data_IF_673660170023
#
_entry.id   IF_673660170023
#
_cell.length_a   1.000
_cell.length_b   1.000
_cell.length_c   1.000
_cell.angle_alpha   90.00
_cell.angle_beta   90.00
_cell.angle_gamma   90.00
#
_symmetry.space_group_name_H-M   'P 1'
#
loop_
_entity.id
_entity.type
_entity.pdbx_description
1 polymer ?
#
# COMPACT_ATOMS: atom_id res chain seq x y z
N UNK A 1 -5.87 -3.44 3.67
CA UNK A 1 -6.23 -3.91 5.69
C UNK A 1 -4.63 -3.99 5.75
N UNK A 2 -4.02 -3.04 5.59
CA UNK A 2 -2.30 -2.71 6.51
C UNK A 2 -2.11 -2.55 7.81
N UNK A 3 -3.34 -2.71 8.62
CA UNK A 3 -3.92 -2.49 10.19
C UNK A 3 -3.81 -3.35 10.60
N UNK A 4 -4.00 -5.06 10.04
CA UNK A 4 -3.41 -6.20 10.89
C UNK A 4 -2.44 -6.43 11.06
N UNK A 5 -0.98 -6.35 10.75
CA UNK A 5 0.28 -6.39 10.83
C UNK A 5 1.13 -6.03 11.56
N UNK A 6 0.28 -5.16 12.52
CA UNK A 6 0.98 -4.30 13.60
C UNK A 6 1.05 -4.36 14.88
N UNK A 7 0.49 -5.39 15.66
CA UNK A 7 0.58 -6.00 17.21
C UNK A 7 1.30 -5.81 17.72
N UNK A 8 2.60 -5.44 17.62
CA UNK A 8 3.90 -5.12 18.65
C UNK A 8 4.43 -3.92 18.34
N UNK A 9 4.28 -2.86 17.50
CA UNK A 9 5.12 -1.83 17.48
C UNK A 9 4.20 -0.10 17.46
N UNK A 10 4.93 0.38 18.46
CA UNK A 10 3.80 1.78 18.70
C UNK A 10 4.18 2.55 18.10
N UNK A 11 4.65 2.60 16.76
CA UNK A 11 4.51 3.39 15.61
C UNK A 11 4.96 2.85 14.38
N UNK A 12 4.70 3.12 13.00
CA UNK A 12 4.96 2.69 12.05
C UNK A 12 6.41 2.93 11.65
N UNK A 13 7.12 4.15 12.31
CA UNK A 13 8.60 4.74 11.91
C UNK A 13 9.17 3.65 13.12
N UNK A 14 9.21 2.77 14.17
CA UNK A 14 9.60 2.34 15.10
C UNK A 14 8.92 0.68 14.69
N UNK A 15 8.79 0.25 13.65
CA UNK A 15 8.50 -0.97 12.91
C UNK A 15 9.78 -1.36 12.56
N UNK A 16 9.81 -2.61 12.74
CA UNK A 16 11.73 -3.06 12.37
C UNK A 16 11.10 -3.64 10.86
N UNK A 17 10.85 -2.88 9.51
CA UNK A 17 10.85 -3.23 8.37
C UNK A 17 11.46 -4.41 7.44
N UNK A 18 12.92 -3.60 8.14
CA UNK A 18 13.58 -5.16 7.59
C UNK A 18 12.98 -6.92 8.35
N UNK A 19 12.22 -6.80 9.00
CA UNK A 19 11.98 -8.11 9.86
C UNK A 19 10.40 -8.79 9.08
N UNK A 20 9.79 -7.34 8.96
CA UNK A 20 8.47 -7.32 8.28
C UNK A 20 8.44 -8.54 6.56
N UNK A 21 9.80 -7.48 6.21
CA UNK A 21 9.52 -7.61 4.42
C UNK A 21 10.46 -9.80 4.81
N UNK A 22 11.36 -10.07 5.48
CA UNK A 22 11.59 -11.11 5.40
C UNK A 22 10.36 -12.24 6.31
N UNK A 23 9.68 -11.73 6.89
CA UNK A 23 8.68 -12.67 7.15
C UNK A 23 8.15 -12.69 6.18
N UNK A 24 7.28 -11.66 5.46
CA UNK A 24 6.51 -12.06 3.95
C UNK A 24 7.64 -12.63 2.99
N UNK A 25 8.38 -12.65 2.61
CA UNK A 25 9.51 -13.16 1.84
C UNK A 25 9.38 -14.78 2.25
N UNK A 26 9.47 -15.24 3.52
CA UNK A 26 9.47 -16.59 4.27
C UNK A 26 7.96 -17.10 3.90
N UNK A 27 7.20 -16.24 3.96
CA UNK A 27 5.26 -16.98 3.80
C UNK A 27 5.21 -17.05 2.35
N UNK A 28 5.25 -16.29 1.73
CA UNK A 28 5.59 -16.35 0.25
C UNK A 28 6.60 -17.67 -0.95
N UNK A 29 7.67 -17.81 -0.15
CA UNK A 29 8.10 -19.31 -0.21
C UNK A 29 7.32 -20.54 0.02
N UNK A 30 6.35 -20.18 0.88
CA UNK A 30 5.83 -21.42 1.33
C UNK A 30 4.45 -21.74 0.87
N UNK A 31 3.71 -20.51 0.76
CA UNK A 31 2.59 -19.95 -0.17
C UNK A 31 2.29 -19.84 -1.62
N UNK A 32 3.22 -18.81 -2.35
CA UNK A 32 3.29 -18.87 -3.62
C UNK A 32 1.92 -17.34 -3.24
N UNK A 33 1.59 -16.96 -2.62
CA UNK A 33 0.37 -16.38 -2.35
C UNK A 33 0.43 -15.03 -2.82
N UNK A 34 -0.44 -14.55 -3.75
CA UNK A 34 0.06 -13.36 -4.17
C UNK A 34 -0.69 -12.25 -3.39
N UNK A 35 -1.40 -12.42 -2.56
CA UNK A 35 -1.96 -11.27 -1.24
C UNK A 35 -0.73 -10.93 -0.66
N UNK A 36 0.21 -12.06 -0.22
CA UNK A 36 1.30 -11.80 0.72
C UNK A 36 2.33 -11.05 -0.46
N UNK A 37 2.23 -11.08 -1.85
CA UNK A 37 3.09 -10.71 -2.42
C UNK A 37 2.83 -9.10 -2.44
N UNK A 38 1.47 -8.89 -2.80
CA UNK A 38 1.01 -7.22 -2.56
C UNK A 38 1.25 -6.14 -1.19
N UNK A 39 1.54 -7.41 0.01
CA UNK A 39 1.92 -7.29 1.16
C UNK A 39 2.95 -6.90 1.40
N UNK A 40 4.28 -8.08 0.77
CA UNK A 40 5.75 -8.09 0.98
C UNK A 40 5.68 -6.39 0.27
N UNK A 41 5.33 -6.02 -1.16
CA UNK A 41 5.34 -4.64 -1.71
C UNK A 41 5.58 -3.39 -1.02
N UNK A 42 4.24 -3.89 -0.19
CA UNK A 42 3.44 -2.42 0.90
C UNK A 42 4.92 -2.16 1.81
N UNK A 43 5.71 -3.29 2.69
CA UNK A 43 6.95 -3.51 3.10
C UNK A 43 8.34 -2.56 2.72
N UNK A 44 8.40 -3.40 1.61
CA UNK A 44 9.34 -3.03 0.47
C UNK A 44 9.35 -1.51 0.44
N UNK A 45 8.52 -1.04 0.71
CA UNK A 45 7.93 0.73 0.36
C UNK A 45 8.33 1.15 1.75
N UNK A 46 7.69 0.59 2.96
CA UNK A 46 8.29 1.24 3.82
C UNK A 46 10.29 1.50 4.24
N UNK A 47 10.87 -0.03 3.91
CA UNK A 47 11.99 0.05 4.29
C UNK A 47 12.73 0.05 3.26
N UNK A 48 12.76 0.52 2.33
CA UNK A 48 13.42 0.93 0.95
C UNK A 48 13.19 2.08 -0.04
N UNK A 49 11.86 2.48 0.43
CA UNK A 49 11.38 3.85 -0.42
C UNK A 49 10.19 3.45 -1.35
N UNK A 50 9.43 3.89 -1.34
CA UNK A 50 8.44 3.99 -2.03
C UNK A 50 8.16 3.99 -3.71
N UNK A 51 9.17 3.74 -3.99
CA UNK A 51 9.23 3.68 -5.41
C UNK A 51 10.10 2.46 -5.61
N UNK A 52 10.73 1.57 -4.63
CA UNK A 52 10.95 0.41 -4.73
C UNK A 52 9.86 -0.72 -4.56
N UNK A 53 9.04 -0.10 -3.46
CA UNK A 53 7.77 -0.68 -3.18
C UNK A 53 6.59 -0.95 -4.25
N UNK A 54 6.69 0.42 -5.17
CA UNK A 54 6.17 0.36 -6.62
C UNK A 54 6.43 -0.60 -7.42
N UNK A 55 7.48 -0.50 -7.88
CA UNK A 55 8.37 -1.74 -8.47
C UNK A 55 7.86 -3.26 -7.80
N UNK A 56 8.11 -3.23 -7.10
CA UNK A 56 7.65 -5.06 -6.09
C UNK A 56 6.16 -5.03 -6.51
N UNK A 57 5.33 -4.07 -6.14
CA UNK A 57 4.00 -4.47 -6.21
C UNK A 57 3.40 -4.36 -7.83
N UNK A 58 4.39 -4.33 -8.61
CA UNK A 58 3.96 -3.82 -10.22
C UNK A 58 4.45 -5.37 -11.00
N UNK A 59 5.30 -6.13 -10.06
CA UNK A 59 5.69 -7.75 -10.50
C UNK A 59 5.03 -8.59 -9.99
N UNK A 60 3.93 -8.00 -9.07
CA UNK A 60 2.95 -8.72 -9.13
C UNK A 60 1.75 -8.94 -9.99
N UNK A 61 1.56 -10.29 -10.35
CA UNK A 61 0.70 -10.59 -11.35
C UNK A 61 -0.43 -9.95 -11.32
N UNK A 62 -1.00 -9.16 -12.34
CA UNK A 62 -2.48 -8.71 -12.63
C UNK A 62 -3.55 -9.59 -12.34
N UNK A 63 -4.31 -9.76 -11.14
CA UNK A 63 -5.21 -10.05 -11.11
C UNK A 63 -6.52 -9.46 -10.61
N UNK A 64 -7.78 -9.69 -11.06
CA UNK A 64 -8.89 -8.90 -10.69
C UNK A 64 -9.08 -8.74 -9.14
N UNK A 65 -8.69 -9.96 -8.58
CA UNK A 65 -9.33 -10.68 -7.13
C UNK A 65 -8.99 -9.48 -5.96
N UNK A 66 -7.63 -9.29 -6.68
CA UNK A 66 -5.86 -8.36 -5.30
C UNK A 66 -6.25 -7.06 -6.20
N UNK A 67 -7.38 -6.79 -6.76
CA UNK A 67 -7.70 -5.07 -6.70
C UNK A 67 -7.79 -4.20 -5.61
N UNK A 68 -8.85 -4.88 -4.57
CA UNK A 68 -9.17 -4.58 -3.02
C UNK A 68 -7.98 -4.24 -2.59
N UNK A 69 -6.51 -4.52 -3.04
CA UNK A 69 -5.53 -4.73 -2.17
C UNK A 69 -4.42 -3.91 -2.77
N UNK A 70 -4.32 -4.57 -4.02
CA UNK A 70 -3.22 -3.56 -5.38
C UNK A 70 -3.88 -2.15 -5.29
N UNK A 71 -4.90 -1.79 -5.44
CA UNK A 71 -4.83 -0.18 -6.08
C UNK A 71 -5.31 0.81 -4.46
N UNK A 72 -5.25 0.14 -3.49
CA UNK A 72 -4.96 1.32 -2.25
C UNK A 72 -3.31 0.75 -2.06
N UNK A 73 -2.90 0.30 -2.06
CA UNK A 73 -1.19 0.20 -1.89
C UNK A 73 -0.59 0.70 -2.96
N UNK A 74 -0.87 0.96 -4.16
CA UNK A 74 -0.43 1.90 -5.19
C UNK A 74 -0.53 3.14 -4.86
N UNK A 75 -2.15 3.63 -4.80
CA UNK A 75 -2.37 5.05 -4.03
C UNK A 75 -1.76 5.56 -3.20
N UNK A 76 -1.17 4.73 -1.71
CA UNK A 76 0.00 4.54 -1.08
C UNK A 76 1.18 5.41 -1.72
N UNK A 77 1.08 4.70 -1.91
CA UNK A 77 3.05 4.37 -2.50
C UNK A 77 2.96 5.54 -3.52
N UNK A 78 2.15 6.22 -4.47
CA UNK A 78 2.58 7.65 -5.06
C UNK A 78 2.07 8.88 -4.67
N UNK A 79 1.58 8.36 -3.44
CA UNK A 79 1.09 9.97 -2.07
C UNK A 79 2.40 9.97 -1.63
N UNK A 80 3.01 9.05 -1.55
CA UNK A 80 4.48 9.05 -0.53
C UNK A 80 5.67 9.47 -1.38
N UNK A 81 5.41 9.61 -2.87
CA UNK A 81 6.33 10.04 -3.80
C UNK A 81 6.36 11.38 -3.76
N UNK A 82 4.73 12.11 -3.74
CA UNK A 82 4.40 13.07 -4.08
C UNK A 82 4.17 13.07 -5.03
N UNK A 83 3.61 12.38 -6.15
CA UNK A 83 3.09 11.76 -7.30
C UNK A 83 1.40 12.58 -7.15
N UNK A 84 0.96 13.41 -6.64
CA UNK A 84 -0.43 13.44 -6.06
C UNK A 84 -1.60 13.55 -7.74
N UNK A 85 -1.37 13.68 -8.48
CA UNK A 85 -2.34 13.33 -9.55
C UNK A 85 -2.80 11.94 -9.70
N UNK A 86 -1.41 10.96 -9.72
CA UNK A 86 -1.59 9.45 -10.13
C UNK A 86 -2.02 9.32 -8.86
N UNK A 87 -1.86 9.28 -7.78
CA UNK A 87 -2.29 9.11 -6.71
C UNK A 87 -3.49 9.30 -5.93
N UNK A 88 -4.77 10.67 -6.40
CA UNK A 88 -5.90 11.23 -6.42
C UNK A 88 -6.69 10.21 -7.32
N UNK A 89 -6.09 9.40 -8.81
CA UNK A 89 -6.51 8.69 -9.11
C UNK A 89 -6.43 7.61 -9.12
N UNK A 90 -5.61 6.79 -8.75
CA UNK A 90 -5.23 5.76 -7.65
C UNK A 90 -6.56 5.50 -6.58
N UNK A 91 -6.79 6.65 -5.79
CA UNK A 91 -7.83 7.17 -4.47
C UNK A 91 -9.15 6.53 -5.11
N UNK A 92 -9.21 7.23 -6.20
CA UNK A 92 -10.78 7.25 -6.33
C UNK A 92 -10.87 5.80 -7.14
N UNK A 93 -10.08 5.07 -8.24
CA UNK A 93 -10.55 3.66 -8.39
C UNK A 93 -10.34 2.78 -7.12
N UNK A 94 -9.66 2.92 -5.98
CA UNK A 94 -9.52 2.33 -4.61
C UNK A 94 -11.36 2.59 -3.79
N UNK A 95 -11.89 3.75 -4.10
CA UNK A 95 -12.99 4.05 -3.21
C UNK A 95 -14.40 3.09 -4.15
N UNK A 96 -14.12 3.07 -5.61
CA UNK A 96 -15.07 2.28 -6.24
C UNK A 96 -15.21 1.07 -5.81
N UNK A 97 -13.88 0.32 -5.06
CA UNK A 97 -13.68 -1.12 -4.90
C UNK A 97 -13.66 -1.29 -3.40
N UNK A 98 -13.94 0.15 -2.15
CA UNK A 98 -14.76 -0.33 -1.19
C UNK A 98 -15.42 -1.15 -0.49
N UNK A 99 -15.17 -2.53 0.16
CA UNK A 99 -16.18 -3.31 0.44
C UNK A 99 -17.06 -2.65 1.79
N UNK A 100 -16.33 -1.83 2.45
CA UNK A 100 -17.50 -0.93 3.91
C UNK A 100 -16.58 0.40 4.10
N UNK A 101 -17.19 0.65 4.79
CA UNK A 101 -17.87 2.13 5.60
C UNK A 101 -16.26 2.36 6.04
N UNK A 102 -15.21 1.51 6.85
CA UNK A 102 -14.50 1.86 7.80
C UNK A 102 -13.06 2.07 7.10
N UNK A 103 -12.63 1.04 5.64
CA UNK A 103 -12.05 1.46 4.43
C UNK A 103 -12.34 2.71 3.88
N UNK A 104 -13.74 2.82 3.17
CA UNK A 104 -14.32 4.26 2.23
C UNK A 104 -13.86 5.28 3.10
N UNK A 105 -14.06 5.67 4.41
CA UNK A 105 -13.92 6.61 5.12
C UNK A 105 -12.23 6.75 5.53
N UNK A 106 -11.57 5.80 5.29
CA UNK A 106 -9.48 5.94 5.39
C UNK A 106 -9.34 6.47 4.25
N UNK A 107 -9.75 5.51 2.82
CA UNK A 107 -9.87 5.98 1.95
C UNK A 107 -9.99 8.07 1.16
N UNK A 108 -11.64 8.28 1.76
CA UNK A 108 -11.33 9.88 1.72
C UNK A 108 -10.25 10.69 2.01
N UNK A 109 -10.23 10.37 3.98
CA UNK A 109 -9.34 10.72 4.22
C UNK A 109 -8.52 10.91 3.66
N UNK A 110 -7.56 10.04 3.10
CA UNK A 110 -6.14 10.33 1.82
C UNK A 110 -6.49 10.75 1.03
N UNK A 111 -7.30 10.84 0.08
CA UNK A 111 -7.61 11.76 -0.83
C UNK A 111 -7.97 12.90 -0.70
N UNK A 112 -8.43 13.35 0.24
CA UNK A 112 -8.68 15.00 0.65
C UNK A 112 -6.68 15.39 1.01
N UNK A 113 -6.37 14.50 1.74
CA UNK A 113 -4.48 15.09 2.17
C UNK A 113 -3.71 15.08 0.77
N UNK A 114 -4.36 13.79 -0.14
CA UNK A 114 -3.68 14.35 -1.40
C UNK A 114 -4.12 15.47 -2.10
N UNK A 115 -5.11 15.76 -2.16
CA UNK A 115 -6.01 17.30 -2.66
C UNK A 115 -5.14 18.12 -2.23
N UNK A 116 -5.06 18.32 -0.87
CA UNK A 116 -4.81 19.88 -0.18
C UNK A 116 -2.97 19.67 -0.10
N UNK A 117 -2.50 18.70 -1.05
CA UNK A 117 -1.13 18.88 -0.85
C UNK A 117 -1.07 19.81 -2.21
N UNK A 118 -0.47 21.13 -1.95
CA UNK A 118 -0.54 21.87 -3.68
C UNK A 118 1.18 21.17 -4.18
N UNK A 119 0.43 20.98 -5.55
CA UNK A 119 1.41 20.23 -6.22
C UNK A 119 2.84 21.57 -6.50
N UNK A 120 4.11 20.73 -5.98
CA UNK A 120 5.01 21.71 -6.02
C UNK A 120 5.23 22.94 -7.03
N UNK A 121 5.59 24.32 -6.34
CA UNK A 121 6.03 25.61 -7.27
C UNK A 121 7.47 24.79 -7.74
#
# INVERSE_FOLDING_TARGET
MIAAAHAGAPSWGATEWTVIVAAYERLLELTGSPVVAVNRAVAVGFRDGPERGLVALDEVPDDPRLARLRVPARADLLRRMGRTAEAEDAYLAALELAGNETTERFLRRRLEEVRATPEGR
#
